data_IF_079148675637
#
_entry.id   IF_079148675637
#
_cell.length_a   1.000
_cell.length_b   1.000
_cell.length_c   1.000
_cell.angle_alpha   90.00
_cell.angle_beta   90.00
_cell.angle_gamma   90.00
#
_symmetry.space_group_name_H-M   'P 1'
#
loop_
_entity.id
_entity.type
_entity.pdbx_description
1 polymer ?
#
# COMPACT_ATOMS: atom_id res chain seq x y z
N UNK A 1 -38.70 11.70 23.95
CA UNK A 1 -38.44 10.36 23.88
C UNK A 1 -38.16 9.94 21.78
N UNK A 2 -38.33 11.04 20.76
CA UNK A 2 -38.08 10.45 19.69
C UNK A 2 -36.88 11.64 18.89
N UNK A 3 -36.60 13.00 20.10
CA UNK A 3 -35.66 13.50 19.79
C UNK A 3 -34.35 12.44 19.64
N UNK A 4 -34.07 11.90 20.47
CA UNK A 4 -33.10 10.96 21.40
C UNK A 4 -33.25 9.99 19.96
N UNK A 5 -33.89 9.71 19.50
CA UNK A 5 -33.44 8.70 18.11
C UNK A 5 -33.40 9.26 16.87
N UNK A 6 -33.58 10.64 16.76
CA UNK A 6 -32.80 11.46 15.79
C UNK A 6 -31.44 11.07 16.03
N UNK A 7 -31.28 11.91 16.71
CA UNK A 7 -29.52 12.36 17.44
C UNK A 7 -28.91 10.55 17.34
N UNK A 8 -29.30 9.51 17.36
CA UNK A 8 -29.15 8.41 17.57
C UNK A 8 -28.30 7.85 15.92
N UNK A 9 -29.40 8.36 15.13
CA UNK A 9 -29.27 7.81 14.00
C UNK A 9 -28.59 9.18 12.99
N UNK A 10 -28.57 10.21 13.29
CA UNK A 10 -27.26 10.64 12.74
C UNK A 10 -25.86 10.11 13.57
N UNK A 11 -26.01 9.53 14.50
CA UNK A 11 -24.56 8.70 14.52
C UNK A 11 -23.92 7.49 13.93
N UNK A 12 -25.53 7.39 13.05
CA UNK A 12 -25.08 5.70 12.06
C UNK A 12 -23.88 6.18 11.28
N UNK A 13 -23.09 6.45 11.86
CA UNK A 13 -21.45 5.59 11.23
C UNK A 13 -21.51 5.99 9.60
N UNK A 14 -21.19 7.22 9.20
CA UNK A 14 -20.45 7.32 7.82
C UNK A 14 -19.58 6.54 7.76
N UNK A 15 -19.09 5.29 7.83
CA UNK A 15 -18.31 4.45 7.46
C UNK A 15 -17.67 4.97 6.43
N UNK A 16 -16.30 5.59 5.91
CA UNK A 16 -15.91 6.06 4.86
C UNK A 16 -15.60 4.65 3.65
N UNK A 17 -16.11 5.18 2.59
CA UNK A 17 -16.43 4.05 1.61
C UNK A 17 -14.88 4.09 1.01
N UNK A 18 -14.77 2.66 0.86
CA UNK A 18 -13.59 2.43 0.11
C UNK A 18 -12.91 2.83 -1.19
N UNK A 19 -11.37 3.04 -0.56
CA UNK A 19 -11.06 3.43 -2.21
C UNK A 19 -10.40 1.76 -2.72
N UNK A 20 -10.32 1.77 -3.69
CA UNK A 20 -9.89 0.33 -5.78
C UNK A 20 -8.67 0.67 -5.73
N UNK A 21 -7.91 0.09 -5.21
CA UNK A 21 -6.83 0.40 -5.17
C UNK A 21 -5.94 -0.66 -6.11
N UNK A 22 -5.09 -0.15 -7.37
CA UNK A 22 -4.71 -0.94 -8.40
C UNK A 22 -2.80 -0.68 -8.03
N UNK A 23 -1.88 -1.76 -7.70
CA UNK A 23 -0.54 -1.47 -8.13
C UNK A 23 0.12 -2.75 -9.17
N UNK A 24 0.91 -1.59 -9.86
CA UNK A 24 1.39 -2.46 -10.92
C UNK A 24 3.21 -2.53 -10.69
N UNK A 25 3.92 -3.66 -10.80
CA UNK A 25 5.36 -3.50 -9.98
C UNK A 25 5.68 -4.22 -11.55
N UNK A 26 6.71 -3.51 -12.32
CA UNK A 26 7.78 -4.50 -13.23
C UNK A 26 9.28 -4.30 -12.69
N UNK A 27 9.66 -5.78 -13.34
CA UNK A 27 10.84 -6.39 -13.16
C UNK A 27 11.43 -7.07 -14.58
N UNK A 28 11.86 -5.56 -15.46
CA UNK A 28 12.15 -6.15 -16.60
C UNK A 28 13.98 -6.42 -16.30
N UNK A 29 14.26 -7.13 -17.55
CA UNK A 29 15.15 -8.12 -17.22
C UNK A 29 15.83 -9.63 -16.75
N UNK A 30 14.46 -9.94 -16.92
CA UNK A 30 14.62 -11.69 -16.92
C UNK A 30 15.28 -12.00 -15.57
N UNK A 31 15.12 -11.47 -14.39
CA UNK A 31 16.32 -12.05 -13.27
C UNK A 31 15.54 -13.51 -13.09
N UNK A 32 14.71 -13.99 -13.32
CA UNK A 32 14.24 -15.48 -13.10
C UNK A 32 13.08 -15.03 -11.93
N UNK A 33 13.15 -15.78 -10.94
CA UNK A 33 11.80 -15.65 -9.43
C UNK A 33 12.87 -14.21 -8.64
N UNK A 34 11.49 -13.62 -8.98
CA UNK A 34 12.01 -12.66 -7.90
C UNK A 34 10.59 -12.76 -6.93
N UNK A 35 10.58 -11.57 -5.73
CA UNK A 35 10.14 -11.81 -4.62
C UNK A 35 9.99 -10.44 -3.73
N UNK A 36 8.86 -10.02 -2.95
CA UNK A 36 8.99 -8.66 -2.74
C UNK A 36 8.07 -9.26 -1.32
N UNK A 37 7.94 -8.00 -0.14
CA UNK A 37 6.70 -7.86 0.65
C UNK A 37 6.38 -6.66 0.42
N UNK A 38 4.90 -6.37 0.49
CA UNK A 38 4.41 -4.91 -0.28
C UNK A 38 3.91 -4.48 1.54
N UNK A 39 3.92 -3.58 1.60
CA UNK A 39 2.84 -2.65 2.56
C UNK A 39 2.35 -1.53 1.92
N UNK A 40 0.70 -1.72 2.42
CA UNK A 40 0.70 -0.28 1.40
C UNK A 40 -0.70 0.27 3.19
N UNK A 41 -0.41 1.79 3.16
CA UNK A 41 -0.77 2.60 4.35
C UNK A 41 -1.27 3.55 3.92
N UNK A 42 -2.07 4.37 4.70
CA UNK A 42 -2.57 5.70 4.60
C UNK A 42 -1.32 6.38 5.24
N UNK A 43 -1.05 7.46 5.03
CA UNK A 43 0.19 8.16 5.13
C UNK A 43 -0.55 9.24 5.93
N UNK A 44 0.23 9.57 7.32
CA UNK A 44 0.11 10.27 8.23
C UNK A 44 1.12 10.97 9.18
N UNK A 45 0.91 11.98 9.51
CA UNK A 45 1.86 13.38 10.14
C UNK A 45 2.63 12.15 10.94
N UNK A 46 1.79 11.89 12.00
CA UNK A 46 2.59 11.42 13.34
C UNK A 46 3.00 9.53 13.10
N UNK A 47 2.23 8.91 12.25
CA UNK A 47 2.08 7.05 12.08
C UNK A 47 1.33 6.96 11.27
N UNK A 48 2.15 6.43 10.07
CA UNK A 48 1.18 5.95 9.09
C UNK A 48 0.13 4.95 8.59
N UNK A 49 -0.66 4.48 8.69
CA UNK A 49 -1.79 3.04 8.95
C UNK A 49 -1.56 2.51 7.92
N UNK A 50 -1.08 1.43 8.76
CA UNK A 50 -0.87 0.07 7.64
C UNK A 50 -2.31 -0.59 7.10
N UNK A 51 -2.74 -0.55 5.74
CA UNK A 51 -3.83 -1.32 5.81
C UNK A 51 -3.69 -3.18 5.34
N UNK A 52 -2.73 -3.11 4.52
CA UNK A 52 -2.09 -4.15 3.98
C UNK A 52 -0.95 -4.56 4.26
N UNK A 53 -1.20 -5.53 4.14
CA UNK A 53 0.60 -6.25 3.78
C UNK A 53 0.47 -7.56 3.20
N UNK A 54 1.84 -8.02 2.08
CA UNK A 54 1.44 -9.22 1.26
C UNK A 54 2.94 -9.53 0.90
N UNK A 55 3.35 -10.22 1.37
CA UNK A 55 4.55 -11.06 0.44
C UNK A 55 4.19 -12.11 -0.80
N UNK A 56 5.02 -11.99 -1.43
CA UNK A 56 4.94 -12.46 -2.79
C UNK A 56 6.38 -12.99 -3.43
N UNK A 57 6.18 -13.83 -4.53
CA UNK A 57 6.88 -14.15 -5.54
C UNK A 57 6.51 -14.08 -6.87
N UNK A 58 6.80 -14.04 -8.05
CA UNK A 58 6.71 -13.53 -9.26
C UNK A 58 8.04 -14.15 -10.33
N UNK A 59 7.58 -15.08 -11.40
CA UNK A 59 8.30 -15.63 -12.30
C UNK A 59 8.48 -14.74 -13.62
N UNK A 60 7.33 -14.45 -13.95
CA UNK A 60 7.00 -12.96 -14.46
C UNK A 60 8.09 -11.60 -14.64
N UNK A 61 7.43 -11.46 -15.35
CA UNK A 61 8.05 -9.44 -15.72
C UNK A 61 7.14 -8.72 -14.72
N UNK A 62 5.63 -8.79 -15.01
CA UNK A 62 4.95 -7.90 -13.79
C UNK A 62 4.33 -8.27 -12.56
N UNK A 63 4.06 -7.87 -11.89
CA UNK A 63 3.16 -8.49 -10.58
C UNK A 63 1.75 -6.96 -10.73
N UNK A 64 0.86 -7.33 -10.49
CA UNK A 64 -0.23 -6.52 -10.58
C UNK A 64 -0.96 -7.02 -9.16
N UNK A 65 -1.23 -5.93 -8.10
CA UNK A 65 -2.20 -6.41 -7.14
C UNK A 65 -3.85 -5.16 -7.45
N UNK A 66 -4.89 -6.05 -6.55
CA UNK A 66 -6.36 -5.16 -6.82
C UNK A 66 -6.35 -5.16 -5.39
N UNK A 67 -6.64 -4.31 -4.75
CA UNK A 67 -7.31 -4.50 -2.84
C UNK A 67 -8.85 -3.37 -3.55
N UNK A 68 -9.65 -3.57 -2.73
CA UNK A 68 -10.88 -3.03 -1.90
C UNK A 68 -9.89 -2.41 -0.41
N UNK A 69 -9.60 -1.00 -0.13
CA UNK A 69 -8.52 -0.93 1.12
C UNK A 69 -10.14 0.68 1.73
N UNK A 70 -9.79 0.33 3.10
CA UNK A 70 -10.30 1.75 3.82
C UNK A 70 -9.34 2.02 4.35
N UNK A 71 -9.53 3.53 4.47
CA UNK A 71 -8.60 3.97 6.02
C UNK A 71 -9.48 3.97 6.99
N UNK A 72 -8.82 3.57 8.33
CA UNK A 72 -9.50 3.63 9.55
C UNK A 72 -9.08 5.28 10.23
N UNK A 73 -9.61 5.78 9.57
CA UNK A 73 -8.78 7.07 9.28
C UNK A 73 -8.99 8.19 11.13
N UNK A 74 -8.13 8.99 10.61
CA UNK A 74 -7.42 10.07 11.55
C UNK A 74 -8.76 10.87 11.88
N UNK A 75 -9.43 11.25 10.74
CA UNK A 75 -10.57 11.83 10.75
C UNK A 75 -10.48 13.26 9.53
N UNK A 76 -9.62 13.02 8.69
CA UNK A 76 -9.46 13.89 7.48
C UNK A 76 -10.15 13.57 6.43
N UNK A 77 -10.75 14.36 5.50
CA UNK A 77 -11.72 14.61 4.50
C UNK A 77 -11.54 13.81 3.51
N UNK A 78 -9.66 13.15 3.28
CA UNK A 78 -9.09 12.86 2.12
C UNK A 78 -8.62 11.51 2.82
N UNK A 79 -7.94 10.09 2.03
CA UNK A 79 -7.32 9.31 2.03
C UNK A 79 -6.04 9.39 1.62
N UNK A 80 -4.79 9.80 2.44
CA UNK A 80 -3.58 9.63 1.43
C UNK A 80 -3.04 8.70 1.17
N UNK A 81 -3.06 7.92 0.12
CA UNK A 81 -2.70 6.22 0.00
C UNK A 81 -1.26 6.27 -0.28
N UNK A 82 -0.15 5.43 0.03
CA UNK A 82 0.98 4.94 -0.50
C UNK A 82 1.18 3.85 -0.66
N UNK A 83 2.90 3.40 -0.63
CA UNK A 83 3.57 2.00 -0.56
C UNK A 83 4.26 2.04 -0.36
N UNK A 84 5.03 0.85 0.49
CA UNK A 84 6.93 0.40 0.52
C UNK A 84 6.98 -0.68 -0.36
N UNK A 85 7.57 -1.25 -0.48
CA UNK A 85 8.08 -2.41 -1.25
C UNK A 85 9.43 -2.80 -0.99
N UNK A 86 9.43 -3.63 -0.68
CA UNK A 86 11.01 -4.30 -0.28
C UNK A 86 11.00 -5.47 -1.24
N UNK A 87 11.83 -5.55 -2.33
CA UNK A 87 12.10 -6.58 -3.36
C UNK A 87 13.54 -7.01 -3.34
N UNK A 88 13.71 -8.23 -4.46
CA UNK A 88 14.64 -8.78 -5.15
C UNK A 88 14.77 -8.54 -6.13
N UNK A 89 14.04 -7.56 -7.00
CA UNK A 89 13.94 -7.77 -8.48
C UNK A 89 15.35 -6.58 -8.55
N UNK A 90 16.38 -6.98 -9.10
CA UNK A 90 17.70 -6.71 -8.98
C UNK A 90 18.87 -7.92 -9.33
N UNK A 91 20.01 -6.73 -10.10
CA UNK A 91 21.30 -7.55 -10.49
C UNK A 91 21.73 -8.63 -9.27
N UNK A 92 21.89 -10.18 -9.35
CA UNK A 92 22.36 -10.98 -8.07
C UNK A 92 21.48 -11.23 -6.96
N UNK A 93 20.01 -10.64 -6.87
CA UNK A 93 19.13 -10.86 -6.41
C UNK A 93 19.34 -9.14 -4.81
N UNK A 94 19.96 -8.69 -4.89
CA UNK A 94 20.05 -7.92 -3.96
C UNK A 94 18.78 -7.05 -3.43
N UNK A 95 18.47 -6.92 -1.92
CA UNK A 95 17.46 -6.57 -1.74
C UNK A 95 17.41 -4.94 -1.54
N UNK A 96 16.03 -4.13 -2.44
CA UNK A 96 15.65 -3.04 -2.04
C UNK A 96 14.71 -2.73 -1.57
N UNK A 97 14.34 -1.52 -1.21
CA UNK A 97 13.56 -0.80 -0.34
C UNK A 97 12.68 0.55 -1.30
N UNK A 98 12.08 0.12 -2.44
CA UNK A 98 10.85 1.46 -2.42
C UNK A 98 10.02 1.74 -2.36
N UNK A 99 10.08 3.19 -2.19
CA UNK A 99 8.94 4.25 -1.08
C UNK A 99 8.50 5.26 -2.07
N UNK A 100 7.38 5.29 -2.75
CA UNK A 100 7.21 6.90 -3.06
C UNK A 100 7.10 8.13 -2.45
N UNK A 101 7.52 9.03 -3.02
CA UNK A 101 7.75 10.01 -2.49
C UNK A 101 6.28 10.89 -2.19
N UNK A 102 5.38 10.59 -3.38
CA UNK A 102 4.26 11.63 -3.42
C UNK A 102 3.30 10.40 -2.23
N UNK A 103 1.62 10.95 -1.75
CA UNK A 103 0.67 10.08 -1.90
C UNK A 103 -0.43 10.22 -2.67
N UNK A 104 -1.18 9.82 -3.35
CA UNK A 104 -2.28 9.50 -4.15
C UNK A 104 -3.40 10.22 -2.95
N UNK A 105 -4.04 11.39 -2.96
CA UNK A 105 -5.47 11.83 -2.32
C UNK A 105 -6.28 11.74 -2.58
N UNK A 106 -7.31 10.86 -1.99
CA UNK A 106 -8.68 10.66 -2.56
C UNK A 106 -9.93 11.08 -1.53
N UNK A 107 -11.08 11.42 -1.73
CA UNK A 107 -11.98 11.74 -0.50
C UNK A 107 -12.19 10.61 0.14
N UNK A 108 -12.45 11.07 1.02
CA UNK A 108 -13.02 9.44 2.19
C UNK A 108 -14.30 9.67 1.85
N UNK A 109 -15.31 9.99 1.28
CA UNK A 109 -16.75 9.84 0.76
C UNK A 109 -16.60 9.33 -1.03
N UNK A 110 -17.35 8.65 -1.36
CA UNK A 110 -17.48 7.98 -2.97
C UNK A 110 -16.64 6.95 -2.66
N UNK A 111 -16.85 6.26 -3.69
CA UNK A 111 -15.71 5.13 -4.41
C UNK A 111 -14.71 5.28 -5.17
N UNK A 112 -13.84 5.55 -4.78
CA UNK A 112 -12.24 6.41 -5.81
C UNK A 112 -11.79 4.83 -6.46
N UNK A 113 -11.16 5.45 -7.32
CA UNK A 113 -9.23 4.52 -7.36
C UNK A 113 -8.37 5.33 -8.00
N UNK A 114 -7.42 4.64 -6.78
CA UNK A 114 -5.71 5.16 -6.95
C UNK A 114 -5.01 3.59 -7.89
N UNK A 115 -3.89 4.65 -8.21
CA UNK A 115 -2.95 3.46 -9.19
C UNK A 115 -1.70 3.88 -9.31
N UNK A 116 -1.32 2.87 -8.91
CA UNK A 116 0.70 3.07 -8.48
C UNK A 116 1.39 2.18 -9.61
N UNK A 117 2.30 2.60 -10.46
CA UNK A 117 3.10 1.79 -11.25
C UNK A 117 4.56 2.12 -10.86
N UNK A 118 5.59 1.19 -10.80
CA UNK A 118 7.08 1.16 -10.88
C UNK A 118 7.15 0.07 -11.51
N UNK A 119 8.48 0.83 -12.18
CA UNK A 119 9.78 -0.16 -12.39
C UNK A 119 11.31 -0.56 -11.19
N UNK A 120 11.21 -2.00 -10.91
CA UNK A 120 12.06 -2.11 -10.12
C UNK A 120 12.91 -2.51 -10.38
N UNK A 121 13.44 -2.52 -11.48
CA UNK A 121 15.32 -3.24 -11.39
C UNK A 121 16.47 -2.42 -10.99
N UNK A 122 16.96 -2.98 -9.73
CA UNK A 122 17.54 -2.42 -9.06
C UNK A 122 17.23 -0.69 -8.73
N UNK A 123 15.71 -0.85 -8.46
CA UNK A 123 15.30 0.21 -7.80
C UNK A 123 14.93 0.97 -6.41
N UNK A 124 14.66 1.78 -5.70
CA UNK A 124 15.18 1.75 -4.26
C UNK A 124 16.25 2.11 -3.48
N UNK A 125 16.04 2.26 -2.45
CA UNK A 125 17.19 1.93 -1.59
C UNK A 125 17.69 1.11 -0.78
N UNK A 126 19.37 0.63 -0.67
CA UNK A 126 19.67 -0.39 0.30
C UNK A 126 19.64 -0.72 1.69
N UNK A 127 18.95 0.15 2.14
CA UNK A 127 18.04 0.25 3.66
C UNK A 127 17.57 -0.77 3.74
N UNK A 128 16.92 -1.20 4.94
CA UNK A 128 15.40 -1.14 4.96
C UNK A 128 14.44 -0.29 4.74
N UNK A 129 12.90 -0.57 4.79
CA UNK A 129 12.04 0.00 4.50
C UNK A 129 11.75 1.07 5.95
N UNK A 130 11.16 2.15 5.75
CA UNK A 130 11.04 3.20 6.69
C UNK A 130 9.91 2.59 7.82
N UNK A 131 8.65 1.77 7.21
CA UNK A 131 8.09 0.81 7.90
C UNK A 131 8.05 -0.52 7.99
N UNK A 132 7.98 -1.07 8.76
CA UNK A 132 8.30 -2.82 9.10
C UNK A 132 8.56 -3.45 7.66
N UNK A 133 9.69 -4.00 7.60
CA UNK A 133 9.91 -5.31 6.45
C UNK A 133 10.07 -6.24 7.39
N UNK A 134 9.63 -7.55 7.02
CA UNK A 134 9.61 -8.56 7.40
C UNK A 134 10.50 -8.84 8.58
N UNK A 135 10.16 -9.37 9.86
CA UNK A 135 11.26 -9.65 11.11
C UNK A 135 12.09 -11.29 10.67
N UNK A 136 11.73 -12.17 9.20
CA UNK A 136 12.18 -13.23 8.87
C UNK A 136 12.91 -12.78 8.03
N UNK A 137 14.06 -12.76 7.61
CA UNK A 137 15.25 -12.91 6.51
C UNK A 137 14.69 -14.46 5.61
N UNK A 138 14.05 -13.56 4.30
CA UNK A 138 13.66 -14.59 3.56
C UNK A 138 14.58 -15.57 3.34
N UNK A 139 14.56 -17.10 3.59
CA UNK A 139 15.37 -18.14 3.56
C UNK A 139 14.33 -18.85 2.46
N UNK A 140 15.68 -17.93 1.13
CA UNK A 140 15.17 -19.11 0.31
C UNK A 140 16.32 -19.64 -0.21
#
# INVERSE_FOLDING_TARGET
>A
MKIFLLLLCSLALFRADPTRMHLQFHCEYNVGKWCGWLTVYEADWLKNDVVRQEEFCETGITKHFHYEINGDGDGSPEYEWSYQLYHNCSSGGQRFCLEPKNTQDVPVNGIWSVEFEADLYNAGSKTQCSLNTPAAEFNY
#
